data_IF_748541415034
#
_entry.id   IF_748541415034
#
_cell.length_a   1.000
_cell.length_b   1.000
_cell.length_c   1.000
_cell.angle_alpha   90.00
_cell.angle_beta   90.00
_cell.angle_gamma   90.00
#
_symmetry.space_group_name_H-M   'P 1'
#
loop_
_entity.id
_entity.type
_entity.pdbx_description
1 polymer ?
#
# COMPACT_ATOMS: atom_id res chain seq x y z
N UNK A 1 5.79 18.61 1.02
CA UNK A 1 6.17 17.10 1.37
C UNK A 1 4.07 16.30 1.48
N UNK A 2 4.34 15.45 0.98
CA UNK A 2 2.87 14.16 1.43
C UNK A 2 3.23 13.21 2.06
N UNK A 3 2.21 12.98 2.97
CA UNK A 3 1.99 11.85 3.61
C UNK A 3 1.80 10.50 2.86
N UNK A 4 2.69 9.66 2.76
CA UNK A 4 2.26 8.33 1.86
C UNK A 4 2.25 7.60 3.01
N UNK A 5 1.57 6.62 2.57
CA UNK A 5 1.16 4.97 3.57
C UNK A 5 1.51 4.46 2.80
N UNK A 6 2.59 3.40 2.61
CA UNK A 6 3.23 2.14 2.13
C UNK A 6 2.54 0.91 2.58
N UNK A 7 2.22 0.25 2.37
CA UNK A 7 1.82 -1.09 2.19
C UNK A 7 2.78 -2.27 1.70
N UNK A 8 3.13 -2.18 1.22
CA UNK A 8 4.17 -3.27 0.28
C UNK A 8 5.55 -2.82 0.73
N UNK A 9 6.09 -3.61 -0.29
CA UNK A 9 7.70 -3.97 -0.78
C UNK A 9 8.91 -2.37 -0.32
N UNK A 10 7.77 -1.53 -0.64
CA UNK A 10 8.57 -0.46 -0.52
C UNK A 10 8.50 0.20 1.53
N UNK A 11 7.86 -0.27 1.79
CA UNK A 11 8.18 -0.31 3.63
C UNK A 11 9.51 -0.56 4.20
N UNK A 12 9.99 -0.21 5.08
CA UNK A 12 11.32 -0.81 5.45
C UNK A 12 11.79 -1.84 5.46
N UNK A 13 12.61 -1.77 5.16
CA UNK A 13 13.21 -2.94 5.15
C UNK A 13 12.94 -4.27 3.86
N UNK A 14 12.02 -3.79 3.36
CA UNK A 14 11.74 -4.32 1.60
C UNK A 14 13.13 -3.19 0.36
N UNK A 15 12.60 -4.41 -0.92
CA UNK A 15 13.96 -4.02 -1.78
C UNK A 15 13.06 -2.84 -2.49
N UNK A 16 12.10 -2.26 -2.29
CA UNK A 16 11.78 -0.85 -2.82
C UNK A 16 12.49 -0.09 -2.18
N UNK A 17 12.23 0.12 -0.86
CA UNK A 17 12.53 1.01 0.18
C UNK A 17 13.19 2.13 -0.19
N UNK A 18 14.54 2.01 -1.22
CA UNK A 18 15.58 2.98 -1.46
C UNK A 18 15.01 4.10 -2.72
N UNK A 19 13.86 3.95 -3.00
CA UNK A 19 12.81 4.69 -4.03
C UNK A 19 12.47 5.90 -2.49
N UNK A 20 12.39 5.49 -1.82
CA UNK A 20 11.75 6.79 -0.77
C UNK A 20 13.21 7.48 -0.45
N UNK A 21 14.13 7.52 -1.19
CA UNK A 21 15.43 8.20 -1.07
C UNK A 21 15.95 9.11 0.68
N UNK A 22 15.24 8.14 1.40
CA UNK A 22 15.81 8.62 2.84
C UNK A 22 14.70 9.41 3.42
N UNK A 23 13.23 9.39 2.89
CA UNK A 23 12.17 9.90 3.34
C UNK A 23 11.64 9.45 4.64
N UNK A 24 11.67 9.92 5.74
CA UNK A 24 11.82 9.86 7.32
C UNK A 24 10.39 8.75 7.24
N UNK A 25 10.38 8.04 7.69
CA UNK A 25 9.06 7.38 8.56
C UNK A 25 9.01 8.19 9.53
N UNK A 26 6.98 8.55 9.46
CA UNK A 26 6.68 9.01 10.93
C UNK A 26 6.06 7.86 11.73
N UNK A 27 5.50 6.80 11.27
CA UNK A 27 4.89 6.15 12.51
C UNK A 27 4.27 4.61 11.31
N UNK A 28 4.72 3.57 11.93
CA UNK A 28 3.82 2.42 11.60
C UNK A 28 2.52 2.44 12.32
N UNK A 29 1.47 2.02 11.14
CA UNK A 29 -0.25 2.58 11.61
C UNK A 29 -1.03 1.50 10.93
N UNK A 30 -2.42 1.57 10.70
CA UNK A 30 -3.31 0.75 9.76
C UNK A 30 -4.11 1.55 9.44
N UNK A 31 -4.67 1.30 8.30
CA UNK A 31 -5.82 1.85 7.31
C UNK A 31 -6.77 2.18 8.56
N UNK A 32 -7.90 3.08 8.21
CA UNK A 32 -9.15 2.51 8.84
C UNK A 32 -9.72 1.14 8.07
N UNK A 33 -10.67 0.35 8.72
CA UNK A 33 -11.54 -0.52 7.77
C UNK A 33 -12.27 0.06 6.76
N UNK A 34 -12.76 -0.39 6.00
CA UNK A 34 -13.06 -0.16 4.30
C UNK A 34 -12.31 -0.58 3.13
N UNK A 35 -11.49 -1.24 3.47
CA UNK A 35 -10.80 -1.61 2.28
C UNK A 35 -10.04 -3.04 1.88
N UNK A 36 -11.06 -3.54 0.92
CA UNK A 36 -10.04 -5.06 0.45
C UNK A 36 -8.88 -4.83 0.11
N UNK A 37 -8.12 -5.61 -0.06
CA UNK A 37 -6.40 -5.99 -0.04
C UNK A 37 -6.35 -6.91 -0.98
N UNK A 38 -5.78 -6.81 -1.68
CA UNK A 38 -5.39 -7.35 -3.14
C UNK A 38 -3.81 -7.20 -3.51
N UNK A 39 -3.40 -8.67 -3.78
CA UNK A 39 -1.81 -8.99 -4.28
C UNK A 39 -2.06 -8.98 -5.90
N UNK A 40 -0.96 -8.00 -6.39
CA UNK A 40 -0.72 -7.69 -7.86
C UNK A 40 0.80 -9.10 -8.21
N UNK A 41 0.09 -9.96 -8.99
CA UNK A 41 1.57 -10.73 -9.14
C UNK A 41 2.42 -11.23 -8.42
N UNK A 42 1.73 -11.12 -7.04
CA UNK A 42 2.64 -11.34 -5.49
C UNK A 42 4.27 -10.49 -5.59
N UNK A 43 4.07 -9.45 -6.27
CA UNK A 43 4.80 -8.42 -6.45
C UNK A 43 4.53 -6.90 -5.82
N UNK A 44 3.39 -6.91 -5.41
CA UNK A 44 3.38 -5.69 -5.09
C UNK A 44 1.52 -6.09 -4.23
N UNK A 45 1.13 -5.19 -3.08
CA UNK A 45 -0.20 -5.00 -2.71
C UNK A 45 -1.01 -3.78 -3.67
N UNK A 46 -2.51 -3.91 -3.53
CA UNK A 46 -3.41 -2.58 -3.70
C UNK A 46 -4.28 -2.64 -2.97
N UNK A 47 -4.90 -1.23 -2.50
CA UNK A 47 -5.91 -0.97 -1.59
C UNK A 47 -7.36 -0.56 -2.70
N UNK A 48 -8.53 -1.54 -2.27
CA UNK A 48 -9.76 -1.20 -3.08
C UNK A 48 -10.83 -1.14 -1.74
N UNK A 49 -11.17 0.54 -1.87
CA UNK A 49 -12.56 1.28 -0.89
C UNK A 49 -13.98 -0.08 -0.82
N UNK A 50 -14.06 -0.32 0.16
CA UNK A 50 -15.27 -1.61 0.17
C UNK A 50 -15.39 -0.92 1.55
N UNK A 51 -16.93 -0.63 2.08
CA UNK A 51 -17.74 0.15 2.75
C UNK A 51 -17.85 -1.48 4.14
N UNK A 52 -18.29 -2.47 3.25
CA UNK A 52 -18.26 -3.74 3.57
C UNK A 52 -17.56 -4.36 4.54
N UNK A 53 -15.78 -4.11 4.40
CA UNK A 53 -14.73 -4.59 5.18
C UNK A 53 -14.65 -3.70 6.10
N UNK A 54 -14.88 -5.15 7.32
CA UNK A 54 -14.13 -4.67 8.71
C UNK A 54 -12.78 -4.68 8.76
N UNK A 55 -11.99 -4.87 8.41
CA UNK A 55 -10.27 -5.14 8.49
C UNK A 55 -9.83 -4.38 8.60
N UNK A 56 -8.41 -3.78 8.83
CA UNK A 56 -7.74 -3.11 8.36
C UNK A 56 -6.13 -3.47 8.45
N UNK A 57 -5.45 -2.89 7.00
CA UNK A 57 -4.45 -3.33 6.56
C UNK A 57 -3.20 -2.10 7.09
N UNK A 58 -2.36 -3.39 7.92
CA UNK A 58 -0.78 -2.74 8.10
C UNK A 58 -0.07 -2.24 7.04
N UNK A 59 0.27 -1.30 7.64
CA UNK A 59 0.85 -0.32 6.41
C UNK A 59 2.18 0.74 7.31
N UNK A 60 3.06 1.85 7.35
CA UNK A 60 4.06 2.64 6.88
C UNK A 60 3.70 4.35 6.33
N UNK A 61 3.66 4.98 7.32
CA UNK A 61 3.38 6.46 6.91
C UNK A 61 4.48 7.08 6.35
N UNK A 62 4.91 7.46 5.60
CA UNK A 62 6.48 8.26 4.98
C UNK A 62 6.13 9.69 4.78
N UNK A 63 6.72 11.08 5.24
CA UNK A 63 6.95 11.99 4.67
C UNK A 63 7.71 12.40 3.65
N UNK A 64 6.81 12.17 2.48
CA UNK A 64 7.79 12.37 1.34
C UNK A 64 8.01 13.30 0.76
N UNK A 65 9.19 14.24 0.43
CA UNK A 65 9.42 15.47 -0.67
C UNK A 65 8.87 14.77 -2.12
N UNK A 66 8.09 16.23 -2.63
CA UNK A 66 6.91 15.96 -3.23
C UNK A 66 8.18 15.57 -5.01
N UNK A 67 9.24 16.11 -4.99
CA UNK A 67 10.02 15.60 -6.01
C UNK A 67 10.41 13.98 -5.74
N UNK A 68 10.88 13.61 -4.89
CA UNK A 68 11.23 12.42 -4.85
C UNK A 68 9.91 10.88 -5.18
N UNK A 69 8.55 11.81 -4.31
CA UNK A 69 7.72 11.52 -4.81
C UNK A 69 6.58 11.13 -6.65
N UNK A 70 7.03 12.34 -7.25
CA UNK A 70 7.09 12.69 -8.69
C UNK A 70 8.15 11.64 -9.43
N UNK A 71 9.57 12.04 -9.21
CA UNK A 71 10.61 11.44 -10.22
C UNK A 71 11.11 9.79 -9.68
N UNK A 72 10.92 9.22 -8.16
CA UNK A 72 11.11 8.17 -7.89
C UNK A 72 10.65 6.77 -7.92
N UNK A 73 9.20 7.75 -6.70
CA UNK A 73 8.63 6.82 -6.53
C UNK A 73 7.66 6.44 -7.16
N UNK A 74 6.72 7.28 -7.20
CA UNK A 74 5.29 6.61 -8.32
C UNK A 74 5.61 6.19 -10.50
N UNK A 75 6.90 6.83 -10.03
CA UNK A 75 7.28 6.05 -11.56
C UNK A 75 7.25 4.67 -11.67
N UNK A 76 7.82 4.22 -10.46
CA UNK A 76 7.78 2.62 -10.28
C UNK A 76 6.83 2.06 -9.70
N UNK A 77 5.22 2.42 -9.64
CA UNK A 77 4.75 1.61 -9.47
C UNK A 77 3.97 1.23 -10.70
N UNK A 78 3.19 -0.10 -10.55
CA UNK A 78 2.19 -0.68 -11.52
C UNK A 78 1.58 0.13 -12.12
N UNK A 79 0.99 -0.65 -13.21
CA UNK A 79 -0.01 0.18 -14.19
C UNK A 79 -1.39 -0.11 -13.82
N UNK A 80 -1.68 -1.08 -13.09
CA UNK A 80 -2.80 -1.89 -12.22
C UNK A 80 -3.11 -0.88 -10.83
N UNK A 81 -2.13 0.09 -10.29
CA UNK A 81 -2.19 0.67 -9.21
C UNK A 81 -2.27 2.21 -9.93
N UNK A 82 -3.38 3.10 -9.10
CA UNK A 82 -3.37 4.82 -9.08
C UNK A 82 -3.40 5.47 -7.97
N UNK A 83 -2.70 6.83 -7.87
CA UNK A 83 -2.21 7.28 -6.51
C UNK A 83 -4.06 8.08 -6.49
N UNK A 84 -4.16 7.82 -4.84
CA UNK A 84 -5.55 7.79 -4.37
C UNK A 84 -5.39 8.53 -2.85
N UNK A 85 -6.11 8.51 -2.37
CA UNK A 85 -6.62 9.28 -0.35
C UNK A 85 -7.25 8.03 -0.13
N UNK A 86 -6.71 7.52 0.99
CA UNK A 86 -7.16 6.69 2.13
C UNK A 86 -7.28 7.04 3.27
N UNK A 87 -7.82 6.48 4.05
CA UNK A 87 -8.40 6.80 6.02
C UNK A 87 -7.12 6.00 6.31
N UNK A 88 -6.92 6.53 7.35
CA UNK A 88 -6.21 5.83 8.35
C UNK A 88 -7.19 5.46 9.68
N UNK A 89 -6.54 4.30 10.46
CA UNK A 89 -7.09 4.39 11.74
C UNK A 89 -7.59 5.17 12.78
N UNK A 90 -6.73 6.55 12.57
CA UNK A 90 -7.05 7.61 13.75
C UNK A 90 -8.19 8.59 12.85
N UNK A 91 -8.31 8.44 11.85
CA UNK A 91 -9.35 9.09 10.96
C UNK A 91 -8.55 10.24 9.95
N UNK A 92 -6.98 9.71 9.99
CA UNK A 92 -6.51 11.07 9.04
C UNK A 92 -6.50 10.74 7.77
N UNK A 93 -6.66 11.63 7.27
CA UNK A 93 -6.73 10.82 5.76
C UNK A 93 -4.87 11.16 5.24
N UNK A 94 -4.69 10.01 4.31
CA UNK A 94 -2.86 10.09 3.82
C UNK A 94 -3.25 9.52 2.20
N UNK A 95 -1.87 10.16 1.50
CA UNK A 95 -1.74 9.28 0.29
C UNK A 95 -1.53 8.11 -0.09
N UNK A 96 -1.61 7.10 -0.60
CA UNK A 96 -1.41 5.56 -0.61
C UNK A 96 -1.89 5.25 -2.49
N UNK A 97 -1.15 4.26 -2.64
CA UNK A 97 -1.53 3.51 -3.98
C UNK A 97 -2.75 2.61 -3.74
N UNK A 98 -4.07 2.49 -4.64
CA UNK A 98 -5.48 1.92 -4.74
C UNK A 98 -4.88 1.41 -5.74
N UNK A 99 -6.02 0.39 -5.93
CA UNK A 99 -6.08 -0.64 -7.02
C UNK A 99 -7.00 0.22 -8.30
N UNK A 100 -6.22 0.24 -9.33
CA UNK A 100 -7.40 1.23 -10.20
C UNK A 100 -8.58 0.82 -10.95
N UNK A 101 -9.38 1.64 -11.02
CA UNK A 101 -10.75 1.87 -11.66
C UNK A 101 -10.83 0.50 -12.95
N UNK A 102 -11.61 -0.75 -12.79
CA UNK A 102 -11.37 -1.78 -13.87
C UNK A 102 -10.92 -3.01 -13.72
N UNK A 103 -10.03 -2.32 -12.25
CA UNK A 103 -8.72 -3.96 -12.57
C UNK A 103 -9.42 -4.73 -12.03
N UNK A 104 -10.34 -4.45 -10.67
CA UNK A 104 -11.07 -5.76 -9.92
C UNK A 104 -11.83 -6.92 -11.02
N UNK A 105 -12.27 -5.57 -12.25
CA UNK A 105 -13.60 -6.72 -13.32
C UNK A 105 -12.59 -7.84 -13.74
N UNK A 106 -11.29 -7.25 -13.89
CA UNK A 106 -10.27 -8.15 -14.92
C UNK A 106 -9.91 -9.69 -14.60
N UNK A 107 -10.39 -9.74 -13.03
CA UNK A 107 -10.26 -10.87 -11.97
C UNK A 107 -9.05 -11.20 -12.00
N UNK A 108 -7.71 -10.40 -11.78
CA UNK A 108 -6.37 -11.30 -12.59
C UNK A 108 -5.98 -11.30 -10.98
N UNK A 109 -6.10 -10.15 -10.08
CA UNK A 109 -5.76 -10.20 -9.07
C UNK A 109 -5.96 -11.06 -7.40
N UNK A 110 -5.04 -11.42 -6.88
CA UNK A 110 -5.61 -11.97 -5.54
C UNK A 110 -6.31 -11.51 -4.46
N UNK A 111 -7.15 -11.56 -4.22
CA UNK A 111 -6.96 -10.95 -2.80
C UNK A 111 -6.76 -11.52 -1.29
N UNK A 112 -6.53 -10.74 -0.87
CA UNK A 112 -5.58 -10.77 0.65
C UNK A 112 -5.65 -10.14 1.54
N UNK A 113 -7.12 -9.80 1.72
CA UNK A 113 -7.68 -8.81 2.78
C UNK A 113 -7.68 -9.86 4.38
N UNK A 114 -7.51 -11.12 3.94
CA UNK A 114 -7.88 -12.00 5.23
C UNK A 114 -6.52 -11.77 6.15
N UNK A 115 -4.91 -11.70 5.46
CA UNK A 115 -3.77 -11.31 6.35
C UNK A 115 -3.84 -10.21 6.97
N UNK A 116 -4.70 -9.53 6.65
CA UNK A 116 -4.42 -7.72 7.05
C UNK A 116 -3.26 -7.44 6.83
N UNK A 117 -2.36 -7.46 5.81
CA UNK A 117 -0.67 -6.96 5.82
C UNK A 117 0.25 -7.87 4.72
N UNK A 118 0.88 -7.16 3.72
CA UNK A 118 2.06 -7.61 2.97
C UNK A 118 3.00 -8.71 3.58
N UNK A 119 3.24 -8.14 4.29
CA UNK A 119 4.22 -9.03 5.37
C UNK A 119 3.72 -10.05 5.60
N UNK A 120 2.31 -9.98 6.76
CA UNK A 120 2.00 -11.31 6.90
C UNK A 120 1.80 -12.33 5.70
N UNK A 121 0.82 -11.80 4.43
CA UNK A 121 1.06 -12.57 3.53
C UNK A 121 2.09 -13.22 2.50
N UNK A 122 3.41 -12.35 2.73
CA UNK A 122 4.39 -12.83 2.52
C UNK A 122 5.44 -14.24 3.04
N UNK A 123 4.92 -14.32 4.70
CA UNK A 123 5.14 -15.44 5.22
C UNK A 123 4.15 -16.21 5.64
N UNK A 124 3.11 -16.48 5.41
CA UNK A 124 1.88 -17.42 4.60
C UNK A 124 2.42 -18.29 3.90
N UNK A 125 3.23 -17.40 2.42
CA UNK A 125 3.84 -18.01 1.49
C UNK A 125 5.51 -18.76 1.77
N UNK A 126 5.38 -18.57 2.72
CA UNK A 126 7.03 -18.97 3.44
C UNK A 126 8.51 -18.58 2.79
N UNK A 127 8.05 -16.95 2.13
CA UNK A 127 8.69 -15.85 1.83
C UNK A 127 9.12 -14.85 3.00
N UNK A 128 10.57 -14.35 2.94
CA UNK A 128 10.66 -13.24 3.86
C UNK A 128 10.17 -11.86 3.24
N UNK A 129 9.90 -11.14 4.40
CA UNK A 129 8.93 -10.18 4.44
C UNK A 129 9.84 -8.67 3.96
#
# INVERSE_FOLDING_TARGET
MAHMFLNGQAMEGGPFHHHLQGAPLVHKTRTAPGYRFFSIRETCPGLLPDASVDTAVEGEVYDVPMDVLRDELLPTEPAELEFGIIKLEDGSACFSMILRRGELERGLHKEITEFGGWRAYLTALGRDA
#
